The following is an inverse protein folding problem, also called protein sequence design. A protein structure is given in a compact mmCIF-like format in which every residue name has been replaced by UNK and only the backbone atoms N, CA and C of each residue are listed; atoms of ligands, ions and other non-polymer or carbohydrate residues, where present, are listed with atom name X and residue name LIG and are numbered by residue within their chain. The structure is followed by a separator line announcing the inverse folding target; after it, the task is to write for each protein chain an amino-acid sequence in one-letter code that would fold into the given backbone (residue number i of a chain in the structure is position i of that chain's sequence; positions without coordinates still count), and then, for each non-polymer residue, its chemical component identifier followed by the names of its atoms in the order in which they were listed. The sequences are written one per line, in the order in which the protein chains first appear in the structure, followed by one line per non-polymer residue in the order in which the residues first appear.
data_IF_545108648552
#
_entry.id   IF_545108648552
#
_cell.length_a   1.000
_cell.length_b   1.000
_cell.length_c   1.000
_cell.angle_alpha   90.00
_cell.angle_beta   90.00
_cell.angle_gamma   90.00
#
_symmetry.space_group_name_H-M   'P 1'
#
loop_
_entity.id
_entity.type
_entity.pdbx_description
1 polymer ?
#
# COMPACT_ATOMS: atom_id res chain seq x y z
N UNK A 1 15.97 -22.38 -15.78
CA UNK A 1 14.68 -21.82 -14.97
C UNK A 1 15.14 -21.54 -13.52
N UNK A 2 15.19 -20.03 -13.34
CA UNK A 2 15.39 -19.62 -11.98
C UNK A 2 13.67 -20.03 -11.45
N UNK A 3 13.93 -20.43 -9.99
CA UNK A 3 12.39 -20.98 -9.27
C UNK A 3 12.34 -18.98 -9.59
N UNK A 4 10.43 -18.89 -9.83
CA UNK A 4 9.48 -18.41 -9.67
C UNK A 4 9.75 -17.59 -8.43
N UNK A 5 10.58 -16.01 -8.09
CA UNK A 5 10.35 -15.04 -6.32
C UNK A 5 8.74 -15.47 -5.83
N UNK A 6 8.71 -16.19 -5.18
CA UNK A 6 7.55 -16.17 -3.65
C UNK A 6 7.38 -14.93 -3.57
N UNK A 7 6.63 -13.53 -4.11
CA UNK A 7 6.14 -12.44 -3.60
C UNK A 7 4.89 -12.45 -3.18
N UNK A 8 4.55 -12.35 -2.09
CA UNK A 8 3.06 -12.29 -1.52
C UNK A 8 2.81 -10.53 -0.94
N UNK A 9 1.51 -10.17 -1.50
CA UNK A 9 1.55 -8.61 -1.10
C UNK A 9 0.03 -8.62 -0.71
N UNK A 10 -0.32 -8.61 0.62
CA UNK A 10 -1.48 -8.92 1.18
C UNK A 10 -2.31 -7.46 2.04
N UNK A 11 -3.23 -7.15 1.67
CA UNK A 11 -3.59 -5.81 2.03
C UNK A 11 -4.76 -5.80 3.35
N UNK A 12 -5.10 -5.20 4.16
CA UNK A 12 -6.03 -5.68 4.94
C UNK A 12 -6.98 -4.16 5.45
N UNK A 13 -8.10 -4.28 5.09
CA UNK A 13 -8.85 -2.89 5.61
C UNK A 13 -9.19 -2.80 7.12
N UNK A 14 -8.79 -1.90 7.41
CA UNK A 14 -8.23 -1.42 8.81
C UNK A 14 -9.59 -0.51 9.08
N UNK A 15 -10.09 -0.52 10.66
CA UNK A 15 -11.42 0.76 10.89
C UNK A 15 -11.26 2.29 10.81
N UNK A 16 -9.60 2.87 10.30
CA UNK A 16 -8.60 3.75 10.28
C UNK A 16 -7.97 3.66 9.12
N UNK A 17 -7.60 2.80 8.33
CA UNK A 17 -6.90 2.78 7.25
C UNK A 17 -6.82 1.49 6.49
N UNK A 18 -5.51 1.02 6.22
CA UNK A 18 -5.38 -0.64 5.36
C UNK A 18 -3.98 -1.01 6.13
N UNK A 19 -4.05 -2.36 6.39
CA UNK A 19 -2.84 -2.58 7.03
C UNK A 19 -2.14 -3.67 5.69
N UNK A 20 -0.50 -2.76 5.02
CA UNK A 20 0.03 -3.61 4.24
C UNK A 20 0.82 -4.47 4.18
N UNK A 21 0.48 -5.80 3.96
CA UNK A 21 1.62 -6.83 4.30
C UNK A 21 2.55 -7.60 2.87
N UNK A 22 3.65 -6.81 2.67
CA UNK A 22 4.46 -7.62 1.64
C UNK A 22 6.09 -8.10 2.21
N UNK A 23 5.89 -9.50 1.58
CA UNK A 23 6.79 -11.03 1.96
C UNK A 23 7.41 -11.38 0.47
N UNK A 24 8.60 -11.10 0.57
CA UNK A 24 9.57 -11.82 -0.52
C UNK A 24 10.70 -12.55 -0.10
N UNK A 25 10.63 -13.99 -0.58
CA UNK A 25 11.87 -15.06 -0.06
C UNK A 25 13.50 -14.25 -0.40
N UNK A 26 13.40 -13.12 -1.93
CA UNK A 26 14.98 -12.77 -1.78
C UNK A 26 14.56 -10.64 -1.23
N UNK A 27 15.66 -10.55 -0.57
CA UNK A 27 15.65 -9.38 0.56
C UNK A 27 16.41 -8.61 -0.66
N UNK A 28 15.65 -7.81 -1.30
CA UNK A 28 16.65 -6.32 -2.39
C UNK A 28 16.46 -4.95 -1.50
N UNK A 29 17.54 -4.62 -0.98
CA UNK A 29 17.53 -3.30 -0.29
C UNK A 29 16.83 -2.08 -1.14
N UNK A 30 17.02 -2.21 -2.68
CA UNK A 30 16.03 -1.59 -3.20
C UNK A 30 14.08 -1.46 -3.35
N UNK A 31 14.12 -2.54 -2.83
CA UNK A 31 12.57 -2.99 -2.62
C UNK A 31 11.58 -2.31 -2.15
N UNK A 32 12.32 -1.97 -0.64
CA UNK A 32 11.58 -0.75 0.64
C UNK A 32 11.54 0.31 -0.07
N UNK A 33 12.28 0.74 -0.85
CA UNK A 33 12.37 2.15 -1.46
C UNK A 33 11.32 2.07 -2.43
N UNK A 34 10.91 1.43 -3.25
CA UNK A 34 10.18 1.38 -4.31
C UNK A 34 8.42 0.72 -3.60
N UNK A 35 8.24 -0.03 -2.80
CA UNK A 35 7.01 0.42 -2.07
C UNK A 35 6.77 1.27 -1.30
N UNK A 36 7.57 2.04 -0.51
CA UNK A 36 7.02 3.20 0.18
C UNK A 36 6.95 4.45 -1.08
N UNK A 37 7.60 4.88 -2.25
CA UNK A 37 7.90 5.22 -3.33
C UNK A 37 6.05 5.44 -3.95
N UNK A 38 5.41 3.69 -3.67
CA UNK A 38 4.22 4.05 -4.22
C UNK A 38 3.22 4.44 -3.08
N UNK A 39 3.38 4.41 -1.89
CA UNK A 39 2.76 4.50 -0.75
C UNK A 39 2.64 6.47 -0.66
N UNK A 40 3.67 6.91 -1.02
CA UNK A 40 4.05 8.06 -1.68
C UNK A 40 2.92 8.86 -2.59
N UNK A 41 3.13 8.00 -3.79
CA UNK A 41 2.42 8.13 -4.92
C UNK A 41 0.55 7.55 -4.86
N UNK A 42 0.41 7.17 -3.84
CA UNK A 42 -1.22 6.72 -3.67
C UNK A 42 -1.60 7.53 -2.51
N UNK A 43 -0.73 8.54 -1.85
CA UNK A 43 -1.05 9.69 -0.83
C UNK A 43 -1.12 8.78 0.75
N UNK A 44 -0.86 7.36 0.65
CA UNK A 44 -1.12 6.87 1.58
C UNK A 44 -0.08 7.46 2.71
N UNK A 45 -0.58 8.46 3.69
CA UNK A 45 0.06 8.46 5.17
C UNK A 45 0.10 7.25 5.92
N UNK A 46 1.77 6.88 5.89
CA UNK A 46 1.87 5.69 6.77
C UNK A 46 2.41 5.84 8.55
N UNK A 47 1.38 5.49 9.57
CA UNK A 47 1.05 5.40 10.61
C UNK A 47 2.59 4.95 11.21
N UNK A 48 2.20 3.63 10.76
CA UNK A 48 3.42 2.33 11.57
C UNK A 48 3.68 1.73 9.94
N UNK A 49 5.29 1.52 9.99
CA UNK A 49 5.75 0.63 9.06
C UNK A 49 6.61 -0.61 10.36
N UNK A 50 7.16 -1.56 10.10
CA UNK A 50 7.72 -2.21 10.07
C UNK A 50 8.65 -3.47 9.46
N UNK A 51 9.86 -3.19 8.82
CA UNK A 51 10.39 -3.92 7.90
C UNK A 51 11.71 -5.03 8.39
N UNK A 52 11.73 -5.99 8.00
CA UNK A 52 12.42 -7.14 8.33
C UNK A 52 13.48 -7.51 6.57
N UNK A 53 14.99 -7.35 7.01
CA UNK A 53 16.01 -7.24 6.08
C UNK A 53 16.81 -8.40 5.70
N UNK A 54 17.03 -9.30 6.84
CA UNK A 54 18.05 -9.95 7.00
C UNK A 54 17.99 -11.33 6.41
N UNK A 55 17.06 -12.23 5.83
CA UNK A 55 17.23 -12.85 5.16
C UNK A 55 16.44 -12.90 3.94
N UNK A 56 14.95 -12.79 4.49
CA UNK A 56 13.73 -12.60 3.50
C UNK A 56 12.93 -10.71 4.11
N UNK A 57 12.91 -10.45 2.79
CA UNK A 57 12.28 -8.87 2.81
C UNK A 57 10.58 -9.35 3.15
N UNK A 58 10.47 -8.47 4.44
CA UNK A 58 8.92 -8.24 5.19
C UNK A 58 8.37 -6.81 5.10
N UNK A 59 7.71 -6.10 4.58
CA UNK A 59 7.28 -5.12 5.28
C UNK A 59 6.01 -4.81 5.78
N UNK A 60 5.33 -4.77 6.89
CA UNK A 60 4.54 -4.51 7.50
C UNK A 60 4.10 -2.92 7.66
N UNK A 61 3.36 -2.21 7.00
CA UNK A 61 2.51 -0.93 7.06
C UNK A 61 1.22 -0.59 7.51
N UNK A 62 1.01 -0.04 8.10
CA UNK A 62 -0.38 0.64 8.29
C UNK A 62 -0.48 2.05 7.76
N UNK A 63 -0.75 2.16 6.55
CA UNK A 63 -1.20 3.27 5.72
C UNK A 63 -2.41 3.81 5.87
N UNK A 64 -2.91 5.07 6.06
CA UNK A 64 -4.37 5.64 6.11
C UNK A 64 -4.46 6.74 4.93
N UNK A 65 -5.60 6.65 4.57
CA UNK A 65 -6.26 8.21 3.21
C UNK A 65 -5.91 8.98 3.76
N UNK A 66 -5.11 10.10 3.28
CA UNK A 66 -4.93 11.19 4.09
C UNK A 66 -5.25 12.13 2.89
N UNK A 67 -6.70 11.49 2.78
CA UNK A 67 -7.88 12.81 1.96
C UNK A 67 -8.04 14.01 2.68
N UNK A 68 -7.75 15.38 2.61
CA UNK A 68 -7.99 16.18 3.20
C UNK A 68 -9.73 16.73 3.80
N UNK A 69 -10.63 15.09 3.53
CA UNK A 69 -11.84 15.38 3.98
C UNK A 69 -12.35 14.54 4.77
N UNK A 70 -11.56 13.93 5.71
CA UNK A 70 -12.00 12.95 7.04
C UNK A 70 -12.55 14.08 8.04
N UNK A 71 -12.13 15.65 8.43
CA UNK A 71 -13.03 15.65 9.15
C UNK A 71 -14.35 16.89 9.05
N UNK A 72 -14.25 17.09 7.33
CA UNK A 72 -15.22 18.14 6.10
C UNK A 72 -15.95 17.44 5.86
N UNK A 73 -15.90 16.02 5.18
CA UNK A 73 -16.81 15.07 4.84
C UNK A 73 -18.28 14.85 6.00
N UNK A 74 -17.58 14.53 7.04
CA UNK A 74 -18.50 14.00 7.88
C UNK A 74 -19.45 15.51 8.66
N UNK A 75 -19.08 16.48 8.55
CA UNK A 75 -19.72 17.46 8.79
C UNK A 75 -20.66 17.82 7.54
N UNK A 76 -20.45 17.87 6.69
CA UNK A 76 -20.77 18.43 4.94
C UNK A 76 -21.93 17.02 4.70
N UNK A 77 -21.92 15.63 4.90
CA UNK A 77 -22.66 14.54 5.08
C UNK A 77 -24.07 14.79 5.78
N UNK A 78 -24.23 15.27 6.96
CA UNK A 78 -25.65 15.52 7.59
C UNK A 78 -25.99 16.81 7.37
N UNK A 79 -25.55 17.86 6.55
CA UNK A 79 -25.88 19.13 6.05
C UNK A 79 -26.50 19.85 4.28
N UNK A 80 -25.29 19.09 4.09
CA UNK A 80 -25.76 19.31 2.54
C UNK A 80 -26.20 18.09 1.41
N UNK A 81 -25.97 17.01 1.63
CA UNK A 81 -26.18 15.77 0.69
C UNK A 81 -25.56 15.93 -0.51
N UNK A 82 -24.11 16.30 -0.47
CA UNK A 82 -22.88 16.10 -1.28
C UNK A 82 -22.62 14.50 -1.42
N UNK A 83 -23.02 14.16 -2.82
CA UNK A 83 -22.56 12.49 -3.00
C UNK A 83 -21.24 12.96 -3.30
N UNK A 84 -20.56 12.93 -2.54
CA UNK A 84 -19.10 12.74 -2.38
C UNK A 84 -18.78 10.64 -3.17
N UNK A 85 -18.95 11.16 -4.44
CA UNK A 85 -18.31 10.03 -4.95
C UNK A 85 -16.68 9.68 -5.50
N UNK A 86 -16.03 10.34 -3.64
CA UNK A 86 -15.03 10.36 -4.27
C UNK A 86 -14.80 8.56 -3.89
N UNK A 87 -14.30 8.10 -5.19
CA UNK A 87 -13.76 7.33 -5.38
C UNK A 87 -12.29 6.37 -4.32
N UNK A 88 -13.43 5.76 -3.15
CA UNK A 88 -12.42 5.40 -1.88
C UNK A 88 -11.48 4.11 -2.52
N UNK A 89 -10.25 4.71 -2.14
CA UNK A 89 -9.42 3.77 -2.70
C UNK A 89 -9.50 2.52 -1.64
N UNK A 90 -9.84 1.68 -2.13
CA UNK A 90 -9.83 -0.08 -1.45
C UNK A 90 -8.52 -0.87 -1.43
N UNK A 91 -8.99 -1.57 -0.58
CA UNK A 91 -8.00 -2.23 -0.32
C UNK A 91 -6.96 -3.18 -1.70
N UNK A 92 -7.84 -3.75 -2.70
CA UNK A 92 -7.64 -4.10 -4.01
C UNK A 92 -6.48 -3.00 -4.38
N UNK A 93 -6.90 -1.94 -4.51
CA UNK A 93 -6.09 -1.06 -5.78
C UNK A 93 -5.10 -0.77 -4.58
N UNK A 94 -4.96 -0.69 -3.58
CA UNK A 94 -3.39 -0.21 -2.71
C UNK A 94 -2.93 -1.84 -3.39
N UNK A 95 -3.38 -3.16 -3.05
CA UNK A 95 -2.28 -4.38 -3.08
C UNK A 95 -2.10 -4.17 -4.61
N UNK A 96 -2.89 -4.00 -5.59
CA UNK A 96 -2.40 -3.29 -7.06
C UNK A 96 -1.16 -2.72 -7.42
N UNK A 97 -1.55 -1.61 -6.79
CA UNK A 97 0.06 -0.84 -7.12
C UNK A 97 1.15 -1.21 -6.32
N UNK A 98 0.98 -1.53 -5.06
CA UNK A 98 2.52 -2.34 -4.48
C UNK A 98 2.97 -3.78 -5.28
N UNK A 99 2.05 -4.45 -5.56
CA UNK A 99 2.29 -5.40 -6.70
C UNK A 99 2.56 -4.68 -7.84
N UNK A 100 2.43 -3.95 -8.41
CA UNK A 100 3.40 -3.21 -9.65
C UNK A 100 4.50 -2.27 -9.79
N UNK A 101 4.80 -1.82 -8.19
CA UNK A 101 5.79 -1.75 -7.99
C UNK A 101 6.82 -2.34 -7.86
N UNK A 102 6.45 -3.67 -7.60
CA UNK A 102 7.66 -4.94 -7.14
C UNK A 102 7.27 -5.45 -8.21
N UNK A 103 6.87 -5.62 -8.73
CA UNK A 103 7.11 -6.35 -10.31
C UNK A 103 7.62 -5.35 -11.40
N UNK A 104 7.45 -4.41 -10.96
CA UNK A 104 8.68 -3.17 -11.62
C UNK A 104 10.05 -3.54 -11.87
N UNK A 105 10.00 -3.47 -9.88
CA UNK A 105 11.45 -3.39 -9.72
C UNK A 105 11.75 -4.85 -10.09
N UNK A 106 11.58 -5.96 -9.71
CA UNK A 106 11.80 -7.40 -10.13
C UNK A 106 12.14 -7.17 -11.89
N UNK A 107 11.79 -6.27 -12.75
CA UNK A 107 11.97 -6.44 -14.22
C UNK A 107 11.80 -8.01 -14.26
N UNK A 108 10.90 -8.41 -14.49
CA UNK A 108 10.17 -9.74 -15.20
C UNK A 108 10.73 -8.96 -16.99
N UNK A 109 12.17 -9.67 -17.20
CA UNK A 109 12.82 -9.26 -18.96
C UNK A 109 11.92 -9.95 -19.64
N UNK A 110 11.06 -9.68 -20.30
CA UNK A 110 10.73 -10.04 -21.94
C UNK A 110 11.37 -11.03 -22.23
#
# INVERSE_FOLDING_TARGET
MSPPISLQVTVETLEKGFLIHVFSEKSCPGLLVSVLEVFEDLGLNVLEAKAACTDTFRLQAIGRDVRRGDIICKIMQDRLHIDINGESMDAEAVKEAVERAINGFFGVGE
#
